data_IF_179094248699
#
_entry.id   IF_179094248699
#
_cell.length_a   1.000
_cell.length_b   1.000
_cell.length_c   1.000
_cell.angle_alpha   90.00
_cell.angle_beta   90.00
_cell.angle_gamma   90.00
#
_symmetry.space_group_name_H-M   'P 1'
#
loop_
_entity.id
_entity.type
_entity.pdbx_description
1 polymer ?
#
# COMPACT_ATOMS: atom_id res chain seq x y z
N UNK A 1 -1.18 11.89 -26.86
CA UNK A 1 -2.43 12.38 -26.94
C UNK A 1 -3.05 12.84 -25.79
N UNK A 2 -1.44 13.05 -25.00
CA UNK A 2 -1.41 13.85 -23.39
C UNK A 2 -1.21 15.11 -23.76
N UNK A 3 -0.41 15.19 -25.05
CA UNK A 3 0.32 16.42 -25.18
C UNK A 3 -0.53 17.89 -25.66
N UNK A 4 -1.49 17.26 -25.78
CA UNK A 4 -2.66 18.48 -26.30
C UNK A 4 -3.85 18.29 -25.15
N UNK A 5 -3.76 17.84 -24.26
CA UNK A 5 -4.62 18.98 -22.83
C UNK A 5 -3.22 19.09 -21.93
N UNK A 6 -2.12 18.95 -21.99
CA UNK A 6 -1.62 19.49 -20.66
C UNK A 6 -0.01 20.34 -21.25
N UNK A 7 0.02 20.62 -22.57
CA UNK A 7 1.04 21.19 -23.51
C UNK A 7 0.77 22.72 -22.82
N UNK A 8 2.16 23.40 -22.72
CA UNK A 8 2.60 24.65 -22.32
C UNK A 8 1.67 25.64 -23.27
N UNK A 9 1.45 25.59 -24.64
CA UNK A 9 0.13 26.37 -25.40
C UNK A 9 -1.59 26.42 -25.41
N UNK A 10 -1.80 26.00 -23.99
CA UNK A 10 -2.79 25.88 -23.60
C UNK A 10 -3.43 27.76 -23.38
N UNK A 11 -3.85 28.56 -24.34
CA UNK A 11 -3.69 29.43 -24.22
C UNK A 11 -4.93 30.40 -23.27
N UNK A 12 -3.98 31.07 -22.39
CA UNK A 12 -5.14 32.11 -21.93
C UNK A 12 -5.57 32.05 -20.39
N UNK A 13 -4.40 32.58 -19.38
CA UNK A 13 -4.81 32.71 -17.88
C UNK A 13 -3.67 33.00 -17.24
N UNK A 14 -2.54 33.84 -17.76
CA UNK A 14 -2.30 35.20 -16.96
C UNK A 14 -2.92 34.88 -15.31
N UNK A 15 -1.93 34.62 -14.85
CA UNK A 15 -1.74 35.72 -13.23
C UNK A 15 -2.56 35.27 -12.27
N UNK A 16 -3.32 34.41 -11.97
CA UNK A 16 -4.60 33.95 -11.08
C UNK A 16 -4.73 32.50 -10.73
N UNK A 17 -4.01 31.68 -9.20
CA UNK A 17 -4.68 32.46 -8.16
C UNK A 17 -3.71 31.70 -7.32
N UNK A 18 -2.91 32.26 -6.05
CA UNK A 18 -2.14 32.05 -5.08
C UNK A 18 -2.87 31.39 -3.90
N UNK A 19 -4.12 30.79 -4.38
CA UNK A 19 -5.32 30.24 -3.40
C UNK A 19 -5.84 29.06 -4.33
N UNK A 20 -5.92 28.72 -4.97
CA UNK A 20 -6.98 27.62 -5.82
C UNK A 20 -6.75 26.25 -5.25
N UNK A 21 -5.37 26.18 -5.21
CA UNK A 21 -4.96 24.91 -4.68
C UNK A 21 -4.30 24.72 -3.12
N UNK A 22 -4.95 25.19 -2.32
CA UNK A 22 -4.92 25.35 -1.21
C UNK A 22 -5.59 25.01 -0.29
N UNK A 23 -5.56 23.74 1.01
CA UNK A 23 -6.40 23.81 1.54
C UNK A 23 -6.97 24.70 3.00
N UNK A 24 -8.07 24.72 3.38
CA UNK A 24 -8.36 25.68 4.61
C UNK A 24 -7.71 26.46 5.71
N UNK A 25 -6.92 25.02 5.56
CA UNK A 25 -5.18 25.63 6.60
C UNK A 25 -3.71 26.30 5.70
N UNK A 26 -4.40 26.77 4.74
CA UNK A 26 -3.37 27.18 4.03
C UNK A 26 -2.37 26.32 3.30
N UNK A 27 -2.07 24.94 2.90
CA UNK A 27 -0.96 23.88 2.18
C UNK A 27 -2.16 23.61 1.49
N UNK A 28 -0.87 23.13 0.43
CA UNK A 28 -0.81 23.19 -0.57
C UNK A 28 -2.04 21.81 -1.05
N UNK A 29 -2.62 21.47 -1.91
CA UNK A 29 -3.77 20.22 -1.67
C UNK A 29 -3.42 18.90 -2.26
N UNK A 30 -3.54 17.81 -1.67
CA UNK A 30 -2.59 16.75 -2.45
C UNK A 30 -3.10 16.18 -3.77
N UNK A 31 -2.39 15.99 -4.25
CA UNK A 31 -2.17 15.44 -5.86
C UNK A 31 -2.81 16.95 -6.67
N UNK A 32 -1.91 18.16 -6.52
CA UNK A 32 -1.73 19.12 -7.33
C UNK A 32 -0.40 19.47 -7.60
N UNK A 33 -0.30 20.26 -8.75
CA UNK A 33 0.76 20.67 -8.72
C UNK A 33 1.42 22.17 -7.74
N UNK A 34 2.45 22.07 -6.94
CA UNK A 34 3.66 23.02 -6.82
C UNK A 34 3.80 24.37 -7.80
N UNK A 35 3.86 25.31 -7.25
CA UNK A 35 4.72 26.29 -8.19
C UNK A 35 6.09 26.07 -8.32
N UNK A 36 6.64 24.69 -8.22
CA UNK A 36 8.21 24.40 -8.68
C UNK A 36 7.88 23.51 -9.80
N UNK A 37 6.52 22.84 -10.34
CA UNK A 37 6.42 21.97 -11.11
C UNK A 37 6.59 20.85 -10.83
N UNK A 38 6.28 20.72 -9.21
CA UNK A 38 6.25 19.19 -8.51
C UNK A 38 5.04 18.54 -8.07
N UNK A 39 4.88 17.41 -8.54
CA UNK A 39 3.39 17.02 -7.70
C UNK A 39 3.25 17.01 -6.03
N UNK A 40 2.58 17.93 -5.35
CA UNK A 40 2.29 17.78 -3.73
C UNK A 40 1.66 16.60 -3.69
N UNK A 41 1.99 15.89 -3.23
CA UNK A 41 1.87 14.16 -2.45
C UNK A 41 1.72 14.55 -0.92
N UNK A 42 1.16 13.10 -0.54
CA UNK A 42 1.05 13.20 0.97
C UNK A 42 2.43 12.48 1.42
N UNK A 43 3.01 14.10 2.64
CA UNK A 43 4.07 14.18 2.86
C UNK A 43 5.34 13.04 3.48
N UNK A 44 6.13 13.36 3.49
CA UNK A 44 7.42 11.98 3.61
C UNK A 44 6.69 11.32 4.85
N UNK A 45 6.69 11.73 5.82
CA UNK A 45 6.28 11.16 7.07
C UNK A 45 4.94 10.03 7.06
N UNK A 46 3.96 10.33 6.13
CA UNK A 46 3.05 9.70 6.24
C UNK A 46 3.66 8.56 5.48
N UNK A 47 4.61 8.10 4.36
CA UNK A 47 5.01 7.60 3.50
C UNK A 47 5.83 6.09 5.19
N UNK A 48 7.08 6.90 5.37
CA UNK A 48 7.52 6.33 6.36
C UNK A 48 6.56 5.59 7.53
N UNK A 49 5.53 6.07 7.58
CA UNK A 49 4.50 5.16 9.08
C UNK A 49 3.79 4.77 8.07
N UNK A 50 3.44 4.30 7.65
CA UNK A 50 2.83 3.36 6.55
C UNK A 50 3.59 1.93 6.49
N UNK A 51 4.80 2.43 5.68
CA UNK A 51 6.21 1.18 5.33
C UNK A 51 6.69 0.55 7.31
N UNK A 52 6.52 1.35 7.71
CA UNK A 52 6.94 0.98 9.50
C UNK A 52 5.29 -0.16 9.85
N UNK A 53 4.26 0.37 9.58
CA UNK A 53 3.63 -0.12 10.18
C UNK A 53 3.10 -1.56 9.05
N UNK A 54 3.30 -1.79 7.55
CA UNK A 54 3.15 -2.85 7.04
C UNK A 54 4.57 -3.87 7.45
N UNK A 55 5.50 -3.56 8.01
CA UNK A 55 6.87 -4.36 8.37
C UNK A 55 6.21 -5.07 9.85
N UNK A 56 5.58 -4.08 10.98
CA UNK A 56 5.10 -4.57 11.85
C UNK A 56 4.10 -5.49 11.79
N UNK A 57 3.30 -5.13 10.70
CA UNK A 57 2.30 -6.70 10.54
C UNK A 57 2.85 -7.45 9.76
N UNK A 58 3.81 -7.97 8.68
CA UNK A 58 4.12 -8.25 8.57
C UNK A 58 4.76 -9.59 9.04
N UNK A 59 5.79 -9.05 10.58
CA UNK A 59 5.99 -9.38 11.55
C UNK A 59 5.48 -10.12 12.40
N UNK A 60 4.27 -9.44 12.50
CA UNK A 60 3.61 -10.03 14.10
C UNK A 60 2.55 -11.13 13.45
N UNK A 61 2.18 -11.39 11.79
CA UNK A 61 1.72 -12.20 11.62
C UNK A 61 2.68 -13.13 10.99
N UNK A 62 3.81 -12.97 10.44
CA UNK A 62 5.36 -14.26 10.17
C UNK A 62 5.50 -14.82 11.16
N UNK A 63 6.05 -14.26 12.39
CA UNK A 63 6.43 -15.00 13.17
C UNK A 63 5.84 -15.97 14.17
N UNK A 64 4.57 -15.71 14.42
CA UNK A 64 3.86 -16.91 14.47
C UNK A 64 3.31 -18.02 13.86
N UNK A 65 3.37 -17.57 12.70
CA UNK A 65 2.97 -18.76 11.73
C UNK A 65 3.98 -19.59 11.19
N UNK A 66 5.67 -19.10 11.32
CA UNK A 66 7.17 -19.43 11.23
C UNK A 66 7.32 -20.43 12.64
N UNK A 67 6.68 -20.22 13.74
CA UNK A 67 6.85 -20.58 14.99
C UNK A 67 5.72 -22.01 14.78
N UNK A 68 4.50 -22.08 14.37
CA UNK A 68 3.09 -22.48 14.20
C UNK A 68 3.78 -24.04 13.33
N UNK A 69 4.45 -23.44 11.89
CA UNK A 69 5.13 -24.53 10.86
C UNK A 69 6.17 -25.53 11.90
N UNK A 70 7.26 -25.08 12.92
CA UNK A 70 8.08 -25.07 12.93
C UNK A 70 8.10 -26.24 14.33
N UNK A 71 7.79 -25.50 15.23
CA UNK A 71 7.39 -25.92 16.17
C UNK A 71 6.46 -26.59 16.95
N UNK A 72 5.36 -26.76 16.02
CA UNK A 72 3.90 -27.11 16.56
C UNK A 72 3.47 -29.11 15.75
N UNK A 73 3.93 -29.80 16.39
CA UNK A 73 4.13 -31.16 15.96
C UNK A 73 3.02 -31.03 16.86
N UNK A 74 1.78 -31.81 16.62
CA UNK A 74 1.01 -32.29 16.65
C UNK A 74 0.78 -34.30 16.76
N UNK A 75 0.73 -34.47 18.39
CA UNK A 75 0.41 -36.37 18.53
C UNK A 75 -0.59 -36.48 19.33
N UNK A 76 -1.51 -37.74 17.98
CA UNK A 76 -1.26 -37.35 17.28
C UNK A 76 -1.46 -36.58 15.87
N UNK A 77 -0.95 -37.15 14.32
CA UNK A 77 -0.83 -36.16 13.96
C UNK A 77 -2.26 -35.58 13.45
N UNK A 78 -2.49 -34.22 13.29
CA UNK A 78 -3.29 -33.82 12.89
C UNK A 78 -4.50 -34.31 10.95
N UNK A 79 -5.63 -35.23 11.19
CA UNK A 79 -6.02 -35.52 10.06
C UNK A 79 -6.33 -34.43 9.12
N UNK A 80 -6.01 -34.34 7.30
CA UNK A 80 -5.63 -35.63 6.77
C UNK A 80 -4.11 -35.86 6.60
N UNK A 81 -3.09 -36.97 7.71
CA UNK A 81 -2.00 -36.93 7.94
C UNK A 81 -1.51 -37.26 7.19
N UNK A 82 -0.28 -36.91 6.59
CA UNK A 82 1.02 -37.08 5.15
C UNK A 82 0.23 -37.27 3.69
N UNK A 83 -0.65 -37.06 3.23
CA UNK A 83 -0.70 -36.69 1.41
C UNK A 83 -0.29 -35.81 1.25
N UNK A 84 0.91 -35.27 0.60
CA UNK A 84 0.65 -34.28 -0.62
C UNK A 84 0.07 -33.10 -0.95
N UNK A 85 -1.04 -33.79 -1.19
CA UNK A 85 -2.17 -33.20 -2.03
C UNK A 85 -3.04 -31.87 -0.56
N UNK A 86 -2.79 -32.95 0.50
CA UNK A 86 -3.81 -32.17 1.72
C UNK A 86 -2.52 -31.32 2.25
N UNK A 87 -1.83 -31.16 2.12
CA UNK A 87 -0.51 -30.10 2.48
C UNK A 87 -0.51 -28.72 1.10
N UNK A 88 -0.62 -29.80 0.25
CA UNK A 88 -1.19 -28.40 -0.60
C UNK A 88 -2.47 -27.83 -0.89
N UNK A 89 -3.40 -28.40 -0.47
CA UNK A 89 -4.95 -27.48 0.09
C UNK A 89 -4.68 -26.52 1.17
N UNK A 90 -4.42 -27.51 2.44
CA UNK A 90 -3.70 -26.34 3.57
C UNK A 90 -3.24 -25.03 3.31
N UNK A 91 -2.18 -24.99 2.99
CA UNK A 91 -1.36 -23.71 2.44
C UNK A 91 -1.97 -23.06 1.14
N UNK A 92 -3.16 -23.37 0.35
CA UNK A 92 -4.04 -22.98 -0.40
C UNK A 92 -5.57 -22.40 -0.25
N UNK A 93 -5.73 -22.66 1.03
CA UNK A 93 -7.06 -22.46 2.28
C UNK A 93 -7.07 -21.10 1.72
N UNK A 94 -5.86 -20.55 2.22
CA UNK A 94 -6.37 -18.93 2.70
C UNK A 94 -6.04 -18.23 1.19
N UNK A 95 -5.80 -18.78 -0.08
CA UNK A 95 -6.29 -18.33 -0.91
C UNK A 95 -7.82 -18.30 -1.91
N UNK A 96 -8.37 -19.65 -1.58
CA UNK A 96 -9.53 -19.89 -1.77
C UNK A 96 -10.80 -19.69 -1.27
N UNK A 97 -10.57 -19.11 0.08
CA UNK A 97 -11.77 -18.89 1.19
C UNK A 97 -12.88 -20.03 1.40
N UNK A 98 -12.04 -21.03 1.55
CA UNK A 98 -12.59 -22.66 1.51
C UNK A 98 -12.84 -23.19 2.94
#
# INVERSE_FOLDING_TARGET
MLEREFGPNSARGKDKSQGDFVDKNGKPLIGTVDANGSLVTQGPKKRVAVRVFQILFALGAGIPAIYAAVAIKPNPPAPPANTPAAYILYVLSPLTFL
#
